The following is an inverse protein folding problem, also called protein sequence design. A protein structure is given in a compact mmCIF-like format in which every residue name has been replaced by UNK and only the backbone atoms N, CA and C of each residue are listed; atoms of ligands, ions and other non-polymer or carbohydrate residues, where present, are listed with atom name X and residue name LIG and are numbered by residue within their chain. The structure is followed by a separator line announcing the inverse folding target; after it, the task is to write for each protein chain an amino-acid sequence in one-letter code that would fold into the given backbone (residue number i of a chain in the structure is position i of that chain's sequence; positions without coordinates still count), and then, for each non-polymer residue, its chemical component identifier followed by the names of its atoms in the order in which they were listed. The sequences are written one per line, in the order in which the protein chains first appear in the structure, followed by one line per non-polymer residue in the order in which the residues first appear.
data_IF_678391617286
#
_entry.id   IF_678391617286
#
_cell.length_a   1.000
_cell.length_b   1.000
_cell.length_c   1.000
_cell.angle_alpha   90.00
_cell.angle_beta   90.00
_cell.angle_gamma   90.00
#
_symmetry.space_group_name_H-M   'P 1'
#
loop_
_entity.id
_entity.type
_entity.pdbx_description
1 polymer ?
#
# COMPACT_ATOMS: atom_id res chain seq x y z
N UNK A 1 12.83 22.47 -96.01
CA UNK A 1 13.11 21.12 -96.76
C UNK A 1 13.03 19.68 -95.98
N UNK A 2 12.73 18.94 -96.64
CA UNK A 2 12.15 17.51 -96.20
C UNK A 2 13.22 16.32 -95.16
N UNK A 3 13.05 15.87 -94.56
CA UNK A 3 13.38 14.48 -94.40
C UNK A 3 12.41 13.56 -93.23
N UNK A 4 11.84 12.42 -94.17
CA UNK A 4 11.07 11.40 -93.23
C UNK A 4 12.10 10.39 -93.17
N UNK A 5 11.38 9.09 -92.26
CA UNK A 5 11.30 8.01 -91.63
C UNK A 5 12.32 8.11 -90.47
N UNK A 6 12.11 6.77 -89.57
CA UNK A 6 10.65 5.64 -89.12
C UNK A 6 11.06 4.72 -88.19
N UNK A 7 10.00 4.48 -87.52
CA UNK A 7 10.10 3.38 -86.32
C UNK A 7 11.31 2.06 -85.64
N UNK A 8 11.67 1.99 -84.73
CA UNK A 8 12.08 1.06 -84.50
C UNK A 8 11.80 0.53 -83.13
N UNK A 9 11.12 -0.48 -82.81
CA UNK A 9 10.18 -0.93 -81.68
C UNK A 9 11.17 -1.38 -81.49
N UNK A 10 11.27 -1.05 -80.11
CA UNK A 10 11.61 -2.03 -78.37
C UNK A 10 10.89 -2.85 -77.26
N UNK A 11 10.63 -3.80 -77.77
CA UNK A 11 9.99 -4.84 -76.62
C UNK A 11 9.62 -3.67 -74.93
N UNK A 12 8.22 -4.06 -74.62
CA UNK A 12 7.70 -3.33 -72.85
C UNK A 12 8.10 -4.55 -72.40
N UNK A 13 9.27 -4.35 -71.51
CA UNK A 13 9.57 -4.88 -70.29
C UNK A 13 9.34 -4.60 -68.83
N UNK A 14 8.64 -4.71 -68.68
CA UNK A 14 8.42 -3.88 -66.95
C UNK A 14 8.56 -5.25 -66.16
N UNK A 15 10.00 -5.26 -65.21
CA UNK A 15 10.15 -5.60 -64.13
C UNK A 15 9.26 -4.95 -63.12
N UNK A 16 8.60 -5.28 -62.39
CA UNK A 16 8.03 -5.02 -61.06
C UNK A 16 8.44 -3.57 -60.28
N UNK A 17 8.20 -2.76 -60.58
CA UNK A 17 8.37 -1.50 -59.74
C UNK A 17 7.30 -1.32 -58.39
N UNK A 18 6.93 -2.39 -57.93
CA UNK A 18 6.31 -3.18 -56.45
C UNK A 18 7.04 -3.73 -55.55
N UNK A 19 8.08 -4.74 -55.90
CA UNK A 19 8.62 -5.29 -54.67
C UNK A 19 9.55 -4.65 -54.10
N UNK A 20 9.86 -3.32 -54.12
CA UNK A 20 11.16 -2.32 -53.32
C UNK A 20 10.46 -1.10 -52.44
N UNK A 21 9.12 -1.42 -52.61
CA UNK A 21 8.39 -0.17 -51.53
C UNK A 21 7.54 -0.56 -50.31
N UNK A 22 7.75 -2.07 -50.20
CA UNK A 22 7.17 -2.68 -49.04
C UNK A 22 8.18 -2.88 -47.90
N UNK A 23 9.68 -2.70 -48.05
CA UNK A 23 10.56 -3.31 -47.33
C UNK A 23 10.93 -1.92 -46.79
N UNK A 24 10.57 -0.82 -47.57
CA UNK A 24 11.18 0.57 -46.44
C UNK A 24 9.98 1.05 -45.85
N UNK A 25 8.99 0.69 -45.63
CA UNK A 25 7.87 1.14 -44.93
C UNK A 25 7.61 0.40 -43.44
N UNK A 26 8.27 -0.81 -43.26
CA UNK A 26 8.08 -1.71 -41.69
C UNK A 26 8.63 -1.26 -40.72
N UNK A 27 10.02 -0.32 -41.23
CA UNK A 27 10.84 0.27 -40.28
C UNK A 27 11.03 1.42 -39.90
N UNK A 28 9.77 1.88 -39.57
CA UNK A 28 8.65 2.96 -39.17
C UNK A 28 8.10 2.67 -37.88
N UNK A 29 7.70 1.97 -38.09
CA UNK A 29 6.93 1.60 -36.48
C UNK A 29 7.14 1.10 -35.06
N UNK A 30 7.21 2.51 -34.45
CA UNK A 30 8.13 2.35 -32.82
C UNK A 30 7.51 1.04 -32.61
N UNK A 31 8.04 -0.33 -32.71
CA UNK A 31 7.43 -1.42 -31.58
C UNK A 31 7.41 -0.98 -30.29
N UNK A 32 6.39 -1.06 -29.52
CA UNK A 32 7.06 -1.00 -28.05
C UNK A 32 7.33 -2.27 -27.99
N UNK A 33 8.70 -1.24 -27.25
CA UNK A 33 9.76 -2.15 -25.95
C UNK A 33 8.43 -2.37 -25.18
N UNK A 34 8.50 -4.07 -25.24
CA UNK A 34 7.94 -4.93 -23.79
C UNK A 34 8.98 -3.71 -22.59
N UNK A 35 9.09 -2.74 -22.37
CA UNK A 35 9.80 -2.43 -21.07
C UNK A 35 9.78 -3.69 -20.13
N UNK A 36 10.59 -5.40 -20.10
CA UNK A 36 10.90 -5.42 -18.60
C UNK A 36 11.01 -4.90 -18.06
N UNK A 37 10.64 -4.03 -17.42
CA UNK A 37 10.85 -3.13 -16.46
C UNK A 37 11.35 -4.09 -14.78
N UNK A 38 12.23 -4.35 -14.13
CA UNK A 38 12.73 -5.41 -13.42
C UNK A 38 11.42 -4.80 -12.55
N UNK A 39 10.56 -6.38 -12.22
CA UNK A 39 8.95 -6.93 -11.41
C UNK A 39 9.63 -6.14 -10.22
N UNK A 40 8.79 -5.66 -9.61
CA UNK A 40 8.38 -5.03 -8.15
C UNK A 40 9.21 -5.99 -7.31
N UNK A 41 9.78 -5.81 -7.05
CA UNK A 41 10.80 -6.57 -5.78
C UNK A 41 9.69 -7.41 -4.95
N UNK A 42 10.05 -8.59 -4.83
CA UNK A 42 8.92 -9.67 -4.06
C UNK A 42 9.30 -9.14 -2.54
N UNK A 43 8.00 -9.04 -1.87
CA UNK A 43 8.68 -8.97 0.01
C UNK A 43 9.31 -10.32 0.35
N UNK A 44 9.84 -9.65 1.00
CA UNK A 44 10.46 -10.73 1.75
C UNK A 44 9.91 -11.61 2.61
N UNK A 45 10.44 -13.05 2.83
CA UNK A 45 9.67 -13.36 3.63
C UNK A 45 9.12 -13.22 4.95
N UNK A 46 8.65 -13.63 5.76
CA UNK A 46 8.78 -13.34 7.17
C UNK A 46 9.90 -13.47 8.20
N UNK A 47 10.36 -14.73 8.15
CA UNK A 47 12.22 -14.87 8.78
C UNK A 47 12.80 -14.06 8.49
N UNK A 48 12.89 -13.83 6.88
CA UNK A 48 14.11 -12.81 6.51
C UNK A 48 13.53 -11.36 6.88
N UNK A 49 12.52 -11.16 6.91
CA UNK A 49 11.95 -9.53 7.52
C UNK A 49 12.13 -9.44 8.98
N UNK A 50 11.98 -10.62 10.11
CA UNK A 50 12.27 -10.75 11.07
C UNK A 50 14.06 -10.37 11.26
N UNK A 51 14.86 -10.78 10.34
CA UNK A 51 16.63 -10.67 10.39
C UNK A 51 16.91 -9.03 10.42
N UNK A 52 15.97 -8.09 9.51
CA UNK A 52 16.32 -7.37 8.86
C UNK A 52 15.79 -6.04 10.10
N UNK A 53 15.25 -6.13 11.21
CA UNK A 53 14.63 -5.45 12.20
C UNK A 53 15.11 -5.70 13.57
N UNK A 54 15.62 -7.06 13.79
CA UNK A 54 15.93 -7.39 14.93
C UNK A 54 17.70 -6.25 15.30
N UNK A 55 17.33 -5.94 16.53
CA UNK A 55 18.51 -5.44 17.07
C UNK A 55 18.69 -5.38 18.44
N UNK A 56 17.84 -6.78 19.13
CA UNK A 56 18.23 -7.16 20.63
C UNK A 56 17.59 -6.29 21.51
N UNK A 57 16.45 -5.75 21.22
CA UNK A 57 15.70 -5.14 22.13
C UNK A 57 14.15 -5.84 22.28
N UNK A 58 14.17 -6.05 23.92
CA UNK A 58 13.39 -7.34 24.05
C UNK A 58 12.18 -7.12 23.83
N UNK A 59 12.02 -5.65 24.08
CA UNK A 59 10.39 -5.33 24.23
C UNK A 59 9.79 -4.31 23.41
N UNK A 60 10.62 -3.81 22.68
CA UNK A 60 10.52 -3.01 21.50
C UNK A 60 9.98 -3.59 20.38
N UNK A 61 8.95 -2.57 19.60
CA UNK A 61 8.21 -2.97 18.78
C UNK A 61 9.36 -2.69 17.12
N UNK A 62 9.31 -3.67 16.37
CA UNK A 62 10.15 -2.93 15.18
C UNK A 62 9.90 -3.64 13.94
N UNK A 63 9.19 -3.99 13.27
CA UNK A 63 8.53 -4.61 12.26
C UNK A 63 6.48 -5.08 12.39
N UNK A 64 6.24 -4.68 11.17
CA UNK A 64 4.89 -4.73 10.89
C UNK A 64 4.84 -6.03 9.48
N UNK A 65 4.72 -7.09 9.76
CA UNK A 65 4.80 -7.99 8.18
C UNK A 65 3.04 -8.05 8.22
N UNK A 66 2.55 -8.26 6.87
CA UNK A 66 1.71 -8.98 6.20
C UNK A 66 1.72 -9.46 5.09
N UNK A 67 1.40 -10.88 4.82
CA UNK A 67 2.13 -11.80 3.98
C UNK A 67 1.45 -11.33 2.50
N UNK A 68 2.07 -10.81 1.10
CA UNK A 68 1.79 -10.36 0.37
C UNK A 68 1.42 -8.75 -0.23
N UNK A 69 1.07 -8.19 1.21
CA UNK A 69 1.13 -6.63 1.50
C UNK A 69 1.73 -6.11 1.85
N UNK A 70 2.81 -5.99 2.78
CA UNK A 70 3.89 -5.53 3.44
C UNK A 70 4.95 -6.10 4.21
N UNK A 71 6.18 -4.98 4.75
CA UNK A 71 6.84 -5.71 5.49
C UNK A 71 7.71 -4.12 5.73
N UNK A 72 7.15 -4.31 6.82
CA UNK A 72 7.32 -2.20 7.18
C UNK A 72 8.28 -2.62 8.60
N UNK A 73 9.28 -1.80 8.91
CA UNK A 73 10.21 -1.73 10.03
C UNK A 73 9.21 -0.45 10.69
N UNK A 74 9.26 -0.26 12.34
CA UNK A 74 8.87 0.93 12.97
C UNK A 74 9.56 1.31 13.64
N UNK A 75 8.92 2.54 14.03
CA UNK A 75 9.79 3.63 14.86
C UNK A 75 9.37 4.06 15.85
N UNK A 76 9.74 4.48 16.54
CA UNK A 76 9.38 4.82 17.80
C UNK A 76 8.74 6.61 17.75
N UNK A 77 7.59 6.76 18.06
CA UNK A 77 7.44 8.60 18.62
C UNK A 77 8.04 8.78 19.35
N UNK A 78 8.88 10.31 19.01
CA UNK A 78 9.65 11.30 19.85
C UNK A 78 8.85 11.34 20.93
N UNK A 79 9.61 11.45 22.42
CA UNK A 79 9.15 11.94 23.34
C UNK A 79 8.27 13.32 23.82
N UNK A 80 8.93 14.31 22.62
CA UNK A 80 8.60 15.58 22.48
C UNK A 80 7.42 15.83 21.59
N UNK A 81 6.89 14.93 21.10
CA UNK A 81 6.23 15.27 20.21
C UNK A 81 4.90 13.98 19.36
N UNK A 82 3.81 14.45 20.22
CA UNK A 82 2.75 13.68 20.49
C UNK A 82 2.46 13.26 18.91
N UNK A 83 2.34 14.07 18.72
CA UNK A 83 1.69 14.43 16.74
C UNK A 83 2.66 13.76 15.51
N UNK A 84 3.85 13.21 15.89
CA UNK A 84 4.71 12.84 14.84
C UNK A 84 4.37 11.86 14.26
N UNK A 85 3.95 11.37 12.92
CA UNK A 85 4.36 10.30 11.90
C UNK A 85 5.26 10.53 11.12
N UNK A 86 6.31 9.23 11.04
CA UNK A 86 6.85 9.63 10.43
C UNK A 86 7.55 9.88 8.74
N UNK A 87 8.14 10.89 8.22
CA UNK A 87 7.93 11.08 6.42
C UNK A 87 9.07 9.85 6.17
N UNK A 88 9.71 9.10 6.65
CA UNK A 88 10.73 8.07 5.99
C UNK A 88 9.75 7.01 4.90
N UNK A 89 9.85 6.72 3.95
CA UNK A 89 9.82 5.27 3.10
C UNK A 89 9.64 4.08 3.73
N UNK A 90 8.89 3.54 3.98
CA UNK A 90 8.22 2.28 4.45
C UNK A 90 8.48 1.88 5.81
N UNK A 91 8.36 3.17 6.66
CA UNK A 91 8.54 2.89 7.90
C UNK A 91 6.82 3.71 8.48
N UNK A 92 6.49 2.53 9.80
CA UNK A 92 5.32 3.23 10.52
C UNK A 92 5.86 3.67 11.64
N UNK A 93 5.32 4.70 11.99
CA UNK A 93 5.81 5.14 13.34
C UNK A 93 4.54 4.64 14.55
N UNK A 94 5.17 4.04 15.85
CA UNK A 94 4.49 3.77 17.41
C UNK A 94 3.59 4.62 17.43
N UNK A 95 2.22 4.94 17.69
CA UNK A 95 1.29 6.38 18.18
C UNK A 95 1.43 5.71 20.14
N UNK A 96 2.06 6.36 20.41
CA UNK A 96 2.83 6.16 22.00
C UNK A 96 1.29 6.44 22.92
N UNK A 97 -0.13 7.42 22.44
CA UNK A 97 -0.46 7.55 23.36
C UNK A 97 -1.90 6.34 23.22
N UNK A 98 -1.82 5.32 21.92
CA UNK A 98 -2.45 4.18 21.86
C UNK A 98 -2.29 3.08 23.11
N UNK A 99 -1.06 3.38 23.52
CA UNK A 99 -1.01 2.32 24.77
C UNK A 99 -1.37 2.58 26.11
N UNK A 100 -1.66 3.58 26.43
CA UNK A 100 -2.47 3.90 27.66
C UNK A 100 -4.04 3.58 27.48
N UNK A 101 -4.56 3.00 26.53
CA UNK A 101 -5.89 2.44 26.32
C UNK A 101 -5.42 1.15 25.93
N UNK A 102 -4.68 0.72 26.17
CA UNK A 102 -4.33 -1.17 25.69
C UNK A 102 -4.09 -1.31 24.63
N UNK A 103 -4.49 -0.35 23.32
CA UNK A 103 -4.13 -0.68 22.07
C UNK A 103 -2.71 -0.44 21.60
N UNK A 104 -2.04 -1.02 20.87
CA UNK A 104 -0.83 -1.13 19.92
C UNK A 104 -1.25 -0.03 18.55
N UNK A 105 -0.95 1.19 18.84
CA UNK A 105 -1.07 2.18 17.58
C UNK A 105 -0.38 1.95 16.55
N UNK A 106 -0.67 2.20 15.23
CA UNK A 106 0.66 2.83 13.83
C UNK A 106 0.26 3.32 13.24
N UNK A 107 0.63 4.79 12.92
CA UNK A 107 0.61 5.42 11.95
C UNK A 107 1.92 5.84 10.91
N UNK A 108 0.95 5.70 9.32
CA UNK A 108 1.75 6.27 8.62
C UNK A 108 1.08 7.15 7.41
N UNK A 109 1.37 8.45 6.75
CA UNK A 109 1.34 8.79 5.70
C UNK A 109 0.94 8.33 4.77
N UNK A 110 -0.26 8.39 3.71
CA UNK A 110 -0.98 7.91 2.83
C UNK A 110 -0.52 7.74 1.77
N UNK A 111 0.38 8.81 1.21
CA UNK A 111 1.40 8.62 0.69
C UNK A 111 2.69 7.88 0.85
N UNK A 112 2.93 7.35 2.03
CA UNK A 112 4.09 6.58 2.14
C UNK A 112 3.64 5.19 2.45
N UNK A 113 3.98 4.39 3.27
CA UNK A 113 3.79 3.30 4.06
C UNK A 113 2.35 3.01 4.19
N UNK A 114 1.77 3.90 4.64
CA UNK A 114 0.24 3.84 4.64
C UNK A 114 -0.91 3.73 3.56
N UNK A 115 0.03 4.24 2.52
CA UNK A 115 -0.79 3.75 1.21
C UNK A 115 -1.08 1.89 0.90
N UNK A 116 -0.03 0.81 1.71
CA UNK A 116 -0.51 0.00 1.76
C UNK A 116 -1.89 -0.47 2.69
N UNK A 117 -2.60 0.43 3.35
CA UNK A 117 -3.56 -0.22 4.52
C UNK A 117 -4.87 -0.39 3.46
N UNK A 118 -4.97 0.39 2.66
CA UNK A 118 -6.55 -0.14 2.28
C UNK A 118 -6.28 -1.30 1.53
N UNK A 119 -4.73 -1.79 1.21
CA UNK A 119 -5.24 -3.47 0.61
C UNK A 119 -5.64 -4.32 1.87
N UNK A 120 -5.58 -3.99 2.96
CA UNK A 120 -6.15 -4.69 3.98
C UNK A 120 -7.53 -5.08 3.98
N UNK A 121 -7.87 -6.57 4.46
CA UNK A 121 -9.45 -6.96 4.55
C UNK A 121 -8.59 -7.59 5.83
N UNK A 122 -10.54 -7.75 5.82
CA UNK A 122 -11.04 -8.13 7.36
C UNK A 122 -10.68 -10.06 7.22
N UNK A 123 -10.19 -10.67 8.07
CA UNK A 123 -9.53 -11.99 7.65
C UNK A 123 -7.87 -12.02 7.87
N UNK A 124 -7.61 -10.91 7.61
CA UNK A 124 -5.79 -10.75 7.51
C UNK A 124 -5.13 -10.90 8.81
N UNK A 125 -3.82 -11.37 8.16
CA UNK A 125 -3.00 -11.95 9.44
C UNK A 125 -1.97 -10.82 9.33
N UNK A 126 -2.03 -9.72 10.60
CA UNK A 126 -0.83 -9.15 11.15
C UNK A 126 0.64 -8.93 12.38
N UNK A 127 1.46 -9.66 11.69
CA UNK A 127 2.68 -10.45 12.61
C UNK A 127 3.43 -8.81 12.93
N UNK A 128 3.24 -8.60 14.23
CA UNK A 128 4.15 -8.02 14.86
C UNK A 128 5.47 -8.53 15.34
N UNK A 129 6.71 -7.88 15.00
CA UNK A 129 8.03 -8.09 15.38
C UNK A 129 8.66 -7.47 16.29
N UNK A 130 9.27 -8.06 17.29
CA UNK A 130 10.14 -7.35 18.65
C UNK A 130 11.14 -7.34 18.16
N UNK A 131 11.90 -6.38 18.58
CA UNK A 131 13.75 -6.12 18.49
C UNK A 131 14.44 -7.82 18.92
N UNK A 132 13.81 -8.74 19.51
CA UNK A 132 14.28 -9.89 20.22
C UNK A 132 14.18 -11.06 18.93
N UNK A 133 13.04 -10.78 17.91
CA UNK A 133 12.74 -11.64 16.71
C UNK A 133 11.74 -12.05 17.48
N UNK A 134 11.23 -12.02 18.31
CA UNK A 134 9.37 -12.41 19.02
C UNK A 134 8.21 -11.69 18.00
N UNK A 135 7.54 -12.99 17.85
CA UNK A 135 6.57 -12.10 16.99
C UNK A 135 4.95 -12.02 17.91
N UNK A 136 3.82 -11.49 17.45
CA UNK A 136 2.91 -11.57 17.84
C UNK A 136 1.53 -10.97 17.13
N UNK A 137 0.80 -12.14 16.39
CA UNK A 137 -0.41 -11.95 15.22
C UNK A 137 -1.91 -11.68 15.73
N UNK A 138 -2.21 -10.91 15.44
CA UNK A 138 -3.42 -10.10 15.01
C UNK A 138 -4.43 -10.30 13.79
N UNK A 139 -5.38 -10.55 13.99
CA UNK A 139 -6.30 -10.85 12.73
C UNK A 139 -7.13 -9.67 12.29
N UNK A 140 -7.23 -8.90 11.32
CA UNK A 140 -7.83 -7.53 10.84
C UNK A 140 -9.25 -8.19 11.14
N UNK A 141 -10.15 -7.65 12.02
CA UNK A 141 -11.85 -8.05 12.57
C UNK A 141 -12.64 -6.52 11.93
N UNK A 142 -12.11 -5.37 11.15
CA UNK A 142 -13.11 -4.54 11.18
C UNK A 142 -12.53 -3.17 10.36
N UNK A 143 -12.46 -2.42 9.64
CA UNK A 143 -11.88 -1.50 9.08
C UNK A 143 -13.09 -0.46 8.81
N UNK A 144 -12.89 0.96 9.02
CA UNK A 144 -13.34 2.18 9.40
C UNK A 144 -13.14 3.29 8.77
N UNK A 145 -13.90 4.06 8.02
CA UNK A 145 -13.25 5.11 7.40
C UNK A 145 -14.54 6.04 7.62
N UNK A 146 -13.49 7.41 8.01
CA UNK A 146 -14.07 8.38 8.03
C UNK A 146 -14.16 9.95 6.78
N UNK A 147 -14.60 10.99 7.33
CA UNK A 147 -14.46 12.22 6.29
C UNK A 147 -14.40 12.36 7.51
N UNK A 148 -12.89 13.75 7.48
CA UNK A 148 -12.99 15.05 8.22
C UNK A 148 -13.56 16.26 8.27
N UNK A 149 -14.13 17.05 9.12
CA UNK A 149 -14.87 17.98 8.81
C UNK A 149 -13.76 19.63 8.52
N UNK A 150 -12.74 18.97 9.63
CA UNK A 150 -11.70 20.10 8.82
C UNK A 150 -10.81 19.58 9.08
N UNK A 151 -10.21 18.89 7.27
CA UNK A 151 -9.07 18.10 7.20
C UNK A 151 -7.50 17.80 7.47
N UNK A 152 -7.48 19.15 7.60
CA UNK A 152 -6.00 19.44 7.95
C UNK A 152 -5.91 19.20 9.43
N UNK A 153 -6.93 19.23 10.51
CA UNK A 153 -6.39 19.70 11.92
C UNK A 153 -7.11 18.36 12.66
N UNK A 154 -6.26 17.85 13.60
CA UNK A 154 -6.04 16.52 14.09
C UNK A 154 -7.16 16.19 15.35
N UNK A 155 -7.70 17.15 15.40
CA UNK A 155 -8.86 17.48 16.42
C UNK A 155 -10.26 17.98 15.66
N UNK A 156 -10.01 17.50 14.32
CA UNK A 156 -11.19 17.83 13.64
C UNK A 156 -12.74 16.86 14.05
N UNK A 157 -14.19 17.17 14.14
CA UNK A 157 -15.06 16.42 13.96
C UNK A 157 -15.30 15.69 12.93
N UNK A 158 -15.80 14.51 12.64
CA UNK A 158 -15.64 13.02 11.48
C UNK A 158 -17.02 12.25 11.39
N UNK A 159 -17.42 12.84 10.26
CA UNK A 159 -18.20 11.43 9.77
C UNK A 159 -18.00 10.24 9.24
N UNK A 160 -18.64 9.39 9.75
CA UNK A 160 -18.23 7.61 9.64
C UNK A 160 -18.73 7.74 8.36
N UNK A 161 -18.07 7.07 7.09
CA UNK A 161 -18.35 6.86 6.02
C UNK A 161 -19.72 5.96 5.39
N UNK A 162 -20.00 4.86 6.42
CA UNK A 162 -20.78 3.82 6.41
C UNK A 162 -22.10 4.21 6.66
N UNK A 163 -21.97 4.59 8.08
CA UNK A 163 -23.11 4.91 8.80
C UNK A 163 -23.87 6.59 8.62
N UNK A 164 -22.86 7.30 8.37
CA UNK A 164 -22.99 8.92 8.36
C UNK A 164 -23.26 9.53 10.09
N UNK A 165 -23.25 8.53 10.92
CA UNK A 165 -22.53 9.04 12.47
C UNK A 165 -21.45 9.93 12.54
N UNK A 166 -21.73 10.60 13.31
CA UNK A 166 -21.07 12.24 13.95
C UNK A 166 -20.47 11.62 14.89
N UNK A 167 -19.25 11.88 14.42
CA UNK A 167 -18.45 11.79 16.04
C UNK A 167 -17.12 13.07 16.69
N UNK A 168 -16.93 13.51 17.60
CA UNK A 168 -15.94 14.20 18.25
C UNK A 168 -14.74 13.92 17.93
N UNK A 169 -13.42 14.35 17.58
CA UNK A 169 -12.42 13.62 18.16
C UNK A 169 -11.94 12.51 19.37
N UNK A 170 -12.21 13.08 20.21
CA UNK A 170 -12.30 12.16 21.70
C UNK A 170 -13.33 10.93 21.35
N UNK A 171 -14.42 11.12 20.60
CA UNK A 171 -15.28 9.99 20.56
C UNK A 171 -14.73 8.61 19.64
N UNK A 172 -14.09 9.33 18.40
CA UNK A 172 -13.72 8.42 17.54
C UNK A 172 -12.36 7.83 17.99
N UNK A 173 -11.21 8.82 18.63
CA UNK A 173 -10.26 8.28 19.67
C UNK A 173 -10.47 7.27 20.22
N UNK A 174 -11.47 7.38 21.17
CA UNK A 174 -11.71 6.22 22.02
C UNK A 174 -12.02 4.56 21.61
N UNK A 175 -13.09 4.81 20.39
CA UNK A 175 -14.01 4.36 19.40
C UNK A 175 -12.91 3.15 18.50
N UNK A 176 -11.68 3.58 18.46
CA UNK A 176 -10.72 3.39 17.52
C UNK A 176 -9.44 2.72 18.35
N UNK A 177 -9.20 3.63 19.65
CA UNK A 177 -7.46 3.09 20.52
C UNK A 177 -8.45 2.73 21.80
N UNK A 178 -9.51 2.64 22.43
CA UNK A 178 -9.84 2.53 23.60
C UNK A 178 -10.65 0.97 23.33
N UNK A 179 -10.60 0.12 24.75
CA UNK A 179 -11.43 -1.17 24.66
C UNK A 179 -10.37 -2.51 25.24
N UNK A 180 -10.61 -3.61 24.39
CA UNK A 180 -10.32 -5.00 25.05
C UNK A 180 -8.66 -4.54 23.85
N UNK A 181 -7.24 -5.50 24.60
CA UNK A 181 -6.57 -4.91 23.98
C UNK A 181 -6.41 -5.99 22.24
N UNK A 182 -5.52 -5.00 21.73
CA UNK A 182 -5.56 -4.62 20.09
C UNK A 182 -4.61 -4.14 19.09
N UNK A 183 -4.99 -4.34 17.92
CA UNK A 183 -4.15 -3.11 17.61
C UNK A 183 -4.74 -2.74 16.25
N UNK A 184 -4.63 -1.12 16.35
CA UNK A 184 -4.92 -0.22 15.56
C UNK A 184 -3.75 0.34 14.14
N UNK A 185 -4.42 0.65 13.25
CA UNK A 185 -3.38 0.95 11.95
C UNK A 185 -3.84 2.54 11.64
N UNK A 186 -3.87 3.52 11.42
CA UNK A 186 -4.32 4.63 11.21
C UNK A 186 -3.64 5.45 9.91
N UNK A 187 -4.23 5.74 8.98
CA UNK A 187 -3.97 6.63 7.85
C UNK A 187 -4.54 7.58 7.20
N UNK A 188 -4.44 8.69 6.55
CA UNK A 188 -5.24 9.17 5.83
C UNK A 188 -6.11 9.13 4.77
N UNK A 189 -7.20 9.63 4.24
CA UNK A 189 -7.93 9.19 2.99
C UNK A 189 -7.37 10.40 2.35
N UNK A 190 -7.25 10.24 0.88
CA UNK A 190 -7.04 11.41 -0.29
C UNK A 190 -8.58 11.05 -0.89
N UNK A 191 -8.76 12.57 -1.33
CA UNK A 191 -9.76 12.72 -2.08
C UNK A 191 -9.94 13.98 -2.67
N UNK A 192 -10.21 13.87 -4.21
CA UNK A 192 -10.04 15.16 -4.89
C UNK A 192 -8.77 16.04 -4.33
N UNK A 193 -7.99 15.63 -4.39
CA UNK A 193 -6.56 16.23 -4.20
C UNK A 193 -6.15 16.80 -2.65
N UNK A 194 -7.09 16.32 -1.82
CA UNK A 194 -7.27 16.43 -0.62
C UNK A 194 -6.15 15.50 0.33
N UNK A 195 -5.34 15.40 0.51
CA UNK A 195 -4.59 14.18 1.24
C UNK A 195 -5.06 13.92 2.52
N UNK A 196 -5.60 15.03 3.28
CA UNK A 196 -6.12 14.58 5.26
C UNK A 196 -7.53 14.65 4.45
N UNK A 197 -7.99 14.69 3.70
CA UNK A 197 -9.88 14.77 3.51
C UNK A 197 -10.18 13.70 4.42
N UNK A 198 -10.17 12.47 4.99
CA UNK A 198 -10.43 11.40 5.55
C UNK A 198 -9.36 10.66 6.51
N UNK A 199 -9.58 9.97 7.51
CA UNK A 199 -8.66 8.92 8.08
C UNK A 199 -9.55 7.03 7.83
N UNK A 200 -8.54 6.35 7.97
CA UNK A 200 -8.79 5.10 7.40
C UNK A 200 -8.13 4.35 8.83
N UNK A 201 -8.81 3.42 9.60
CA UNK A 201 -8.55 2.92 10.39
C UNK A 201 -8.78 1.34 10.39
N UNK A 202 -7.66 0.86 10.82
CA UNK A 202 -7.47 -0.79 10.72
C UNK A 202 -7.51 -1.41 11.82
N UNK A 203 -8.63 -2.00 12.80
CA UNK A 203 -8.66 -2.33 13.71
C UNK A 203 -8.15 -3.79 13.85
N UNK A 204 -7.28 -4.90 14.85
CA UNK A 204 -6.75 -6.12 14.98
C UNK A 204 -6.99 -6.67 15.66
N UNK A 205 -7.53 -7.96 16.43
CA UNK A 205 -7.73 -8.69 17.28
C UNK A 205 -6.50 -9.60 17.92
N UNK A 206 -5.92 -9.91 19.19
CA UNK A 206 -5.02 -11.06 18.91
C UNK A 206 -5.33 -12.34 18.53
N UNK A 207 -4.58 -12.86 17.57
CA UNK A 207 -4.78 -14.40 17.45
C UNK A 207 -4.58 -15.42 18.80
N UNK A 208 -5.43 -15.98 19.23
CA UNK A 208 -5.30 -16.82 20.18
C UNK A 208 -5.76 -18.31 19.79
N UNK A 209 -5.32 -19.60 20.35
CA UNK A 209 -5.85 -20.86 20.31
C UNK A 209 -7.25 -20.94 19.62
N UNK A 210 -8.19 -20.56 20.29
CA UNK A 210 -9.31 -20.57 19.54
C UNK A 210 -9.63 -20.00 18.48
N UNK A 211 -8.99 -18.90 18.17
CA UNK A 211 -8.71 -18.11 16.64
C UNK A 211 -8.63 -19.21 15.85
N UNK A 212 -7.48 -19.48 15.97
CA UNK A 212 -6.69 -20.87 15.07
C UNK A 212 -7.48 -21.92 14.44
N UNK A 213 -8.60 -22.34 15.73
CA UNK A 213 -9.00 -23.55 15.77
C UNK A 213 -10.28 -23.23 15.20
N UNK A 214 -10.89 -21.97 15.54
CA UNK A 214 -12.32 -21.45 14.07
C UNK A 214 -12.02 -21.32 13.07
N UNK A 215 -10.65 -20.88 12.91
CA UNK A 215 -10.12 -21.03 11.16
C UNK A 215 -9.77 -22.47 10.15
N UNK A 216 -9.53 -22.98 11.19
CA UNK A 216 -9.37 -24.70 10.52
C UNK A 216 -10.67 -25.47 10.31
N UNK A 217 -11.56 -25.05 11.43
CA UNK A 217 -12.81 -25.88 10.78
C UNK A 217 -13.53 -24.92 9.81
N UNK A 218 -13.65 -24.04 9.06
CA UNK A 218 -13.87 -23.43 8.16
C UNK A 218 -13.12 -23.92 6.92
N UNK A 219 -12.28 -24.48 6.74
CA UNK A 219 -11.53 -24.75 5.83
C UNK A 219 -11.57 -26.42 5.70
N UNK A 220 -12.23 -27.23 6.23
CA UNK A 220 -12.44 -28.61 6.47
C UNK A 220 -13.54 -29.25 5.71
#
# INVERSE_FOLDING_TARGET
MASKYQFAHVKKQTPNLVFLLVIFLALALPMPALADGPAPAALPTLDSFIETVKDGSISTLRGVYVQGVMAYPVIQQPANNAGYVSSLNGRLTQFKLASTYGTVGLLAHNYLAGASFSQLKEGDIITLVYGNGRTSSFMVTDIQSYKAQTPTSPYSNFTDLETNDFYTAEQLFKKVYAGEYRLTLQTCIEKDGDLSWGRLFIIAKPVTESTILKTGEIQG
#
